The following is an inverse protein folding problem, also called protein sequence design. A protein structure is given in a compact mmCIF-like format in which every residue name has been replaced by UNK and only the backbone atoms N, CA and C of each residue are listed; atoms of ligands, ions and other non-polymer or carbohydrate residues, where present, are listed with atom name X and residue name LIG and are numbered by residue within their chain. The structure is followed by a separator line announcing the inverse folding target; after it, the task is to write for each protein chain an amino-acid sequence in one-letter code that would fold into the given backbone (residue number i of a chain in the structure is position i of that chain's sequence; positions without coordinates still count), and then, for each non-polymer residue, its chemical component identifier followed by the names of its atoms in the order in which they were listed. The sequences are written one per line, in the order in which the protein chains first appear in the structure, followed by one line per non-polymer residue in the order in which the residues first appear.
data_IF_243917560479
#
_entry.id   IF_243917560479
#
_cell.length_a   1.000
_cell.length_b   1.000
_cell.length_c   1.000
_cell.angle_alpha   90.00
_cell.angle_beta   90.00
_cell.angle_gamma   90.00
#
_symmetry.space_group_name_H-M   'P 1'
#
loop_
_entity.id
_entity.type
_entity.pdbx_description
1 polymer ?
#
# COMPACT_ATOMS: atom_id res chain seq x y z
N UNK A 1 3.58 -24.60 36.10
CA UNK A 1 3.48 -23.30 36.01
C UNK A 1 1.94 -22.96 35.64
N UNK A 2 1.49 -21.32 36.17
CA UNK A 2 0.62 -21.15 35.60
C UNK A 2 0.68 -20.47 34.14
N UNK A 3 -0.01 -20.68 33.46
CA UNK A 3 -0.32 -20.21 32.17
C UNK A 3 -0.55 -19.13 32.30
N UNK A 4 -0.16 -17.65 32.11
CA UNK A 4 -0.58 -16.35 31.89
C UNK A 4 -0.15 -15.57 30.81
N UNK A 5 -1.18 -15.31 30.77
CA UNK A 5 -1.00 -14.33 28.93
C UNK A 5 -0.81 -12.87 28.74
N UNK A 6 0.02 -12.98 28.21
CA UNK A 6 1.54 -11.51 28.73
C UNK A 6 0.31 -10.60 27.59
N UNK A 7 0.69 -10.48 26.59
CA UNK A 7 0.15 -9.62 24.88
C UNK A 7 -1.02 -10.16 24.31
N UNK A 8 -1.87 -9.44 23.95
CA UNK A 8 -2.95 -9.78 22.44
C UNK A 8 -2.57 -8.24 21.58
N UNK A 9 -2.42 -8.81 20.50
CA UNK A 9 -2.32 -7.49 19.53
C UNK A 9 -3.60 -7.75 18.78
N UNK A 10 -4.15 -6.61 18.46
CA UNK A 10 -5.96 -6.89 17.68
C UNK A 10 -5.55 -5.66 16.47
N UNK A 11 -5.37 -6.46 15.02
CA UNK A 11 -5.13 -5.68 13.90
C UNK A 11 -6.29 -5.45 13.22
N UNK A 12 -7.67 -5.22 13.98
CA UNK A 12 -8.62 -4.49 12.97
C UNK A 12 -9.15 -3.34 13.49
N UNK A 13 -9.83 -2.43 12.72
CA UNK A 13 -10.27 -1.07 13.26
C UNK A 13 -11.82 -0.87 13.60
N UNK A 14 -11.75 -0.58 15.25
CA UNK A 14 -12.88 -1.34 15.78
C UNK A 14 -13.02 0.00 16.54
N UNK A 15 -14.34 1.11 16.30
CA UNK A 15 -14.64 2.21 17.02
C UNK A 15 -14.83 2.13 18.76
N UNK A 16 -14.96 0.60 18.63
CA UNK A 16 -15.03 0.05 20.40
C UNK A 16 -14.09 -0.66 20.74
N UNK A 17 -12.69 -0.48 20.21
CA UNK A 17 -11.48 -1.37 21.03
C UNK A 17 -11.31 -1.11 22.09
N UNK A 18 -11.24 0.27 22.48
CA UNK A 18 -11.08 0.74 23.48
C UNK A 18 -12.23 0.30 24.98
N UNK A 19 -12.98 -0.29 24.64
CA UNK A 19 -14.23 -0.92 25.17
C UNK A 19 -13.96 -2.20 25.48
N UNK A 20 -13.57 -3.06 24.05
CA UNK A 20 -13.22 -4.48 23.88
C UNK A 20 -12.36 -4.74 24.69
N UNK A 21 -11.51 -3.97 24.65
CA UNK A 21 -9.95 -4.22 25.18
C UNK A 21 -9.88 -4.27 26.72
N UNK A 22 -10.69 -3.16 27.14
CA UNK A 22 -10.79 -2.83 28.29
C UNK A 22 -11.74 -4.04 29.47
N UNK A 23 -12.57 -4.18 28.81
CA UNK A 23 -13.71 -5.34 29.07
C UNK A 23 -12.73 -6.71 29.04
N UNK A 24 -12.33 -7.07 28.31
CA UNK A 24 -11.23 -8.32 28.35
C UNK A 24 -10.41 -8.38 29.34
N UNK A 25 -9.50 -7.07 29.19
CA UNK A 25 -8.34 -6.88 30.54
C UNK A 25 -9.47 -7.25 31.87
N UNK A 26 -10.24 -6.59 32.20
CA UNK A 26 -11.13 -6.41 33.51
C UNK A 26 -11.59 -8.25 33.78
N UNK A 27 -11.89 -8.69 33.02
CA UNK A 27 -12.13 -10.07 33.03
C UNK A 27 -11.37 -10.94 33.54
N UNK A 28 -9.79 -10.81 32.56
CA UNK A 28 -8.83 -11.62 32.75
C UNK A 28 -7.89 -11.31 34.31
N UNK A 29 -8.16 -10.15 34.52
CA UNK A 29 -7.08 -9.74 35.45
C UNK A 29 -8.26 -10.10 37.07
N UNK A 30 -9.29 -10.50 36.66
CA UNK A 30 -10.55 -10.98 37.84
C UNK A 30 -9.87 -12.70 37.94
N UNK A 31 -9.77 -13.27 37.02
CA UNK A 31 -9.06 -14.58 37.11
C UNK A 31 -7.23 -14.46 37.22
N UNK A 32 -6.93 -13.36 38.16
CA UNK A 32 -5.65 -13.56 37.97
C UNK A 32 -4.60 -14.26 36.99
N UNK A 33 -4.99 -14.03 35.49
CA UNK A 33 -4.50 -14.73 34.22
C UNK A 33 -3.31 -13.74 33.64
N UNK A 34 -3.40 -12.73 34.00
CA UNK A 34 -2.75 -11.68 33.29
C UNK A 34 -1.30 -11.42 34.12
N UNK A 35 0.07 -11.45 33.03
CA UNK A 35 1.31 -11.07 33.39
C UNK A 35 1.32 -9.44 33.78
N UNK A 36 2.03 -8.86 35.04
CA UNK A 36 2.48 -7.47 34.16
C UNK A 36 1.38 -7.11 35.28
N UNK A 37 0.14 -7.12 35.51
CA UNK A 37 -1.64 -6.69 35.96
C UNK A 37 -1.81 -6.07 34.84
N UNK A 38 -1.83 -6.70 33.95
CA UNK A 38 -2.41 -6.51 32.79
C UNK A 38 -1.75 -4.98 31.88
N UNK A 39 -0.08 -4.65 32.37
CA UNK A 39 -0.24 -3.05 31.76
C UNK A 39 0.29 -3.33 30.02
N UNK A 40 0.65 -4.45 29.33
CA UNK A 40 0.78 -4.82 28.21
C UNK A 40 0.19 -5.47 27.88
N UNK A 41 -1.17 -5.36 27.97
CA UNK A 41 -2.14 -6.55 27.93
C UNK A 41 -2.87 -6.37 26.68
N UNK A 42 -3.09 -4.77 25.73
CA UNK A 42 -3.70 -5.31 24.78
C UNK A 42 -2.92 -3.67 23.80
N UNK A 43 -2.37 -3.98 23.07
CA UNK A 43 -1.52 -3.36 21.93
C UNK A 43 -1.70 -3.01 21.17
N UNK A 44 -1.76 -2.22 20.33
CA UNK A 44 -2.60 -1.64 18.67
C UNK A 44 -1.06 -2.23 17.86
N UNK A 45 -1.68 -3.14 16.95
CA UNK A 45 -0.72 -3.64 16.09
C UNK A 45 0.02 -2.04 15.55
N UNK A 46 1.59 -2.00 15.28
CA UNK A 46 2.22 -0.64 14.74
C UNK A 46 2.30 -1.07 13.20
N UNK A 47 2.31 -2.07 12.67
CA UNK A 47 1.85 -2.35 10.98
C UNK A 47 0.19 -2.26 10.74
N UNK A 48 -0.42 -2.26 11.69
CA UNK A 48 -1.61 -1.54 11.74
C UNK A 48 -1.85 -0.48 11.52
N UNK A 49 -1.32 0.50 12.12
CA UNK A 49 -1.06 1.78 12.49
C UNK A 49 -0.23 2.49 11.34
N UNK A 50 0.78 2.01 10.57
CA UNK A 50 1.83 1.89 9.67
C UNK A 50 0.86 2.08 8.54
N UNK A 51 -0.43 1.05 8.11
CA UNK A 51 -0.73 0.55 6.87
C UNK A 51 -2.42 1.90 6.87
N UNK A 52 -2.53 2.24 7.99
CA UNK A 52 -3.76 3.62 8.00
C UNK A 52 -3.02 5.04 7.57
N UNK A 53 -1.78 4.89 8.01
CA UNK A 53 -1.10 6.44 7.35
C UNK A 53 -0.67 6.35 6.47
N UNK A 54 0.01 5.23 6.05
CA UNK A 54 0.29 4.70 4.25
C UNK A 54 -1.21 5.40 3.48
N UNK A 55 -2.17 4.31 4.05
CA UNK A 55 -3.91 4.48 3.18
C UNK A 55 -3.81 6.63 3.21
N UNK A 56 -4.07 6.91 4.01
CA UNK A 56 -4.26 8.36 4.21
C UNK A 56 -3.52 9.15 3.37
N UNK A 57 -2.08 8.37 3.15
CA UNK A 57 -0.81 9.54 2.01
C UNK A 57 -1.51 9.19 0.91
N UNK A 58 -1.79 7.79 0.51
CA UNK A 58 -2.26 7.43 -0.90
C UNK A 58 -3.67 8.26 -1.33
N UNK A 59 -4.84 7.93 -0.43
CA UNK A 59 -5.80 9.38 -0.25
C UNK A 59 -5.40 10.50 -0.89
N UNK A 60 -4.10 11.27 -0.15
CA UNK A 60 -3.99 12.57 -0.43
C UNK A 60 -3.53 12.69 -1.75
N UNK A 61 -2.94 11.53 -2.12
CA UNK A 61 -2.34 12.06 -3.84
C UNK A 61 -3.01 10.98 -4.64
N UNK A 62 -4.45 10.73 -4.43
CA UNK A 62 -5.22 10.27 -5.33
C UNK A 62 -5.12 10.56 -6.42
N UNK A 63 -5.09 11.49 -7.11
CA UNK A 63 -5.02 12.30 -8.47
C UNK A 63 -4.04 11.51 -9.27
N UNK A 64 -3.01 11.96 -8.79
CA UNK A 64 -1.39 10.90 -9.40
C UNK A 64 -1.74 9.68 -9.41
N UNK A 65 -2.16 8.88 -8.39
CA UNK A 65 -2.06 7.51 -8.28
C UNK A 65 -3.13 6.81 -9.77
N UNK A 66 -4.58 7.68 -9.84
CA UNK A 66 -4.93 7.85 -10.30
C UNK A 66 -4.89 8.03 -12.31
N UNK A 67 -4.07 8.83 -12.15
CA UNK A 67 -3.89 8.83 -13.73
C UNK A 67 -2.07 7.73 -13.87
N UNK A 68 -1.72 7.44 -12.71
CA UNK A 68 -0.40 6.41 -12.77
C UNK A 68 -1.30 5.02 -13.71
N UNK A 69 -2.38 4.58 -12.88
CA UNK A 69 -3.28 3.59 -13.17
C UNK A 69 -3.50 3.47 -14.63
N UNK A 70 -4.26 4.97 -14.63
CA UNK A 70 -4.83 4.96 -16.74
C UNK A 70 -3.86 4.37 -17.62
N UNK A 71 -2.53 5.34 -16.92
CA UNK A 71 -1.54 4.95 -17.98
C UNK A 71 -0.97 3.49 -17.95
N UNK A 72 -1.03 3.17 -16.90
CA UNK A 72 -0.59 1.37 -17.00
C UNK A 72 -1.63 0.55 -17.50
N UNK A 73 -2.68 0.59 -17.51
CA UNK A 73 -3.67 0.22 -17.97
C UNK A 73 -3.76 0.89 -19.57
N UNK A 74 -3.24 1.51 -20.21
CA UNK A 74 -3.45 2.27 -21.87
C UNK A 74 -2.61 1.18 -21.96
N UNK A 75 -1.32 1.40 -21.41
CA UNK A 75 0.20 0.22 -22.37
C UNK A 75 -0.67 -1.17 -22.09
N UNK A 76 -0.81 -1.53 -20.49
CA UNK A 76 -1.31 -3.37 -20.52
C UNK A 76 -2.38 -3.58 -21.62
N UNK A 77 -3.21 -2.35 -22.26
CA UNK A 77 -4.15 -2.85 -22.99
C UNK A 77 -3.88 -3.83 -24.18
N UNK A 78 -2.77 -3.52 -24.87
CA UNK A 78 -1.96 -4.90 -26.21
C UNK A 78 -0.80 -5.10 -25.87
N UNK A 79 -0.33 -6.17 -26.54
CA UNK A 79 1.09 -6.38 -26.44
C UNK A 79 1.64 -5.27 -27.51
N UNK A 80 1.26 -4.68 -28.48
CA UNK A 80 1.94 -3.52 -29.57
C UNK A 80 1.84 -2.53 -28.63
N UNK A 81 1.59 -2.15 -27.45
CA UNK A 81 1.61 -0.75 -26.94
C UNK A 81 2.39 -1.19 -25.47
N UNK A 82 2.94 -2.37 -25.39
CA UNK A 82 3.94 -2.90 -24.19
C UNK A 82 4.93 -3.10 -24.93
N UNK A 83 5.15 -3.39 -26.11
CA UNK A 83 6.34 -3.42 -26.96
C UNK A 83 6.49 -1.88 -27.35
N UNK A 84 6.00 -0.98 -27.72
CA UNK A 84 6.00 0.12 -27.93
C UNK A 84 6.36 1.25 -26.92
N UNK A 85 5.72 1.02 -25.48
CA UNK A 85 6.44 1.52 -24.45
C UNK A 85 7.73 1.01 -24.14
N UNK A 86 8.54 -0.57 -24.21
CA UNK A 86 9.26 -0.43 -23.88
C UNK A 86 10.31 -0.44 -24.86
N UNK A 87 10.37 -0.13 -26.32
CA UNK A 87 11.68 0.34 -26.72
C UNK A 87 11.63 1.60 -26.80
N UNK A 88 10.53 2.47 -26.32
CA UNK A 88 10.84 4.05 -25.77
C UNK A 88 12.41 4.00 -24.40
N UNK A 89 11.56 2.92 -23.65
CA UNK A 89 12.40 2.34 -22.54
C UNK A 89 13.56 2.51 -23.03
N UNK A 90 14.01 1.53 -23.55
CA UNK A 90 15.05 1.19 -24.16
C UNK A 90 16.11 2.64 -25.02
N UNK A 91 15.20 3.11 -26.18
CA UNK A 91 15.73 4.26 -26.39
C UNK A 91 16.27 4.81 -25.63
N UNK A 92 15.73 5.40 -24.54
CA UNK A 92 15.81 6.44 -23.26
C UNK A 92 17.16 5.46 -22.30
N UNK A 93 17.21 4.63 -22.62
CA UNK A 93 18.48 3.66 -21.68
C UNK A 93 17.81 3.94 -20.15
N UNK A 94 16.40 4.24 -19.92
CA UNK A 94 16.14 3.81 -18.66
C UNK A 94 16.78 2.65 -17.64
N UNK A 95 17.32 2.76 -16.48
CA UNK A 95 18.33 2.17 -16.08
C UNK A 95 17.24 1.01 -14.58
N UNK A 96 16.37 1.43 -15.16
CA UNK A 96 15.50 0.51 -14.13
C UNK A 96 15.22 -1.13 -14.31
N UNK A 97 15.43 -1.88 -13.83
CA UNK A 97 14.50 -3.26 -13.49
C UNK A 97 13.44 -3.51 -13.16
N UNK A 98 12.45 -2.47 -13.08
CA UNK A 98 10.95 -2.76 -11.91
C UNK A 98 10.27 -2.50 -12.99
N UNK A 99 9.14 -3.85 -12.72
CA UNK A 99 8.18 -3.97 -13.96
C UNK A 99 6.91 -3.21 -13.09
N UNK A 100 6.37 -2.22 -14.56
CA UNK A 100 5.36 -1.51 -13.99
C UNK A 100 4.10 -2.57 -14.19
N UNK A 101 3.31 -2.37 -12.84
CA UNK A 101 2.15 -2.98 -11.96
C UNK A 101 1.38 -2.35 -12.13
N UNK A 102 -0.29 -3.00 -12.47
CA UNK A 102 -1.37 -2.27 -11.72
C UNK A 102 -1.35 -2.92 -10.34
N UNK A 103 -1.50 -1.79 -9.54
CA UNK A 103 -1.58 -2.06 -8.17
C UNK A 103 -2.68 -2.90 -7.77
N UNK A 104 -2.91 -3.01 -5.98
CA UNK A 104 -4.19 -3.66 -5.35
C UNK A 104 -4.52 -2.86 -4.43
N UNK A 105 -5.78 -1.84 -5.11
CA UNK A 105 -6.01 -0.85 -4.63
C UNK A 105 -5.99 -1.08 -2.97
N UNK A 106 -6.32 -1.84 -2.59
CA UNK A 106 -6.71 -2.23 -0.84
C UNK A 106 -5.20 -2.76 -0.20
N UNK A 107 -4.19 -2.38 -0.94
CA UNK A 107 -2.88 -3.21 -0.27
C UNK A 107 -2.02 -1.77 -1.07
N UNK A 108 -1.56 -0.83 0.07
CA UNK A 108 -0.72 0.18 -0.07
C UNK A 108 0.80 -0.07 -0.49
N UNK A 109 1.13 -1.33 -0.07
CA UNK A 109 2.73 -2.14 -0.74
C UNK A 109 2.75 -2.17 -1.76
N UNK A 110 1.64 -2.44 -2.63
CA UNK A 110 1.61 -2.26 -4.09
C UNK A 110 0.91 -1.20 -4.97
N UNK A 111 0.15 -0.29 -4.20
CA UNK A 111 0.69 0.92 -4.62
C UNK A 111 1.75 1.82 -4.55
N UNK A 112 2.42 1.30 -3.36
CA UNK A 112 3.96 2.10 -3.56
C UNK A 112 5.00 1.34 -4.24
N UNK A 113 5.03 -0.30 -4.81
CA UNK A 113 5.52 -0.30 -5.92
C UNK A 113 5.37 0.06 -7.25
N UNK A 114 4.27 0.42 -7.11
CA UNK A 114 4.41 1.08 -8.59
C UNK A 114 4.17 2.77 -8.79
N UNK A 115 4.21 3.17 -8.10
CA UNK A 115 4.54 4.25 -7.69
C UNK A 115 6.41 4.62 -8.03
N UNK A 116 7.11 3.65 -7.62
CA UNK A 116 8.13 3.20 -7.66
C UNK A 116 8.74 2.93 -8.52
N UNK A 117 8.30 2.18 -9.27
CA UNK A 117 8.26 2.25 -11.21
C UNK A 117 7.56 2.61 -11.68
N UNK A 118 6.67 3.82 -11.29
CA UNK A 118 6.14 4.76 -12.68
C UNK A 118 7.13 5.88 -12.31
N UNK A 119 8.12 6.44 -10.84
CA UNK A 119 9.00 7.34 -10.92
C UNK A 119 9.94 6.78 -11.91
N UNK A 120 10.41 5.47 -11.90
CA UNK A 120 11.86 5.69 -12.72
C UNK A 120 11.10 5.75 -14.61
N UNK A 121 10.32 5.55 -14.76
CA UNK A 121 9.99 5.36 -16.45
C UNK A 121 9.31 6.91 -16.41
N UNK A 122 8.95 7.94 -15.31
CA UNK A 122 8.61 9.31 -15.96
C UNK A 122 8.94 9.66 -17.04
N UNK A 123 10.12 9.49 -17.95
CA UNK A 123 10.57 10.37 -19.16
C UNK A 123 10.09 9.47 -19.94
N UNK A 124 9.47 7.76 -19.90
CA UNK A 124 9.07 6.79 -20.74
C UNK A 124 7.53 7.23 -21.22
N UNK A 125 6.63 7.76 -20.13
CA UNK A 125 5.52 8.46 -20.00
C UNK A 125 5.50 9.57 -20.93
N UNK A 126 6.10 10.47 -20.67
CA UNK A 126 5.85 11.96 -21.18
C UNK A 126 6.90 11.54 -22.66
N UNK A 127 7.32 10.84 -22.86
CA UNK A 127 8.26 10.18 -24.51
C UNK A 127 6.84 9.78 -25.17
N UNK A 128 6.11 8.70 -24.52
CA UNK A 128 4.63 7.97 -25.48
C UNK A 128 3.70 9.23 -25.89
N UNK A 129 3.58 10.31 -25.06
CA UNK A 129 2.53 11.27 -24.87
C UNK A 129 2.91 11.75 -25.85
N UNK A 130 4.09 12.25 -26.73
CA UNK A 130 4.55 12.96 -27.31
C UNK A 130 4.48 12.10 -28.64
N UNK A 131 4.89 10.54 -28.65
CA UNK A 131 4.88 9.83 -29.60
C UNK A 131 3.52 8.86 -29.83
N UNK A 132 2.41 8.59 -29.12
CA UNK A 132 1.22 7.96 -29.60
C UNK A 132 -0.01 9.46 -29.21
N UNK A 133 -0.77 9.43 -30.41
CA UNK A 133 -1.86 10.23 -30.28
C UNK A 133 -3.03 9.96 -30.01
N UNK A 134 -3.28 8.36 -29.51
CA UNK A 134 -3.99 7.50 -28.49
C UNK A 134 -3.51 7.94 -27.23
N UNK A 135 -2.60 8.16 -26.61
CA UNK A 135 -1.99 8.59 -25.15
C UNK A 135 -1.99 10.49 -24.87
N UNK A 136 -3.20 10.58 -24.26
CA UNK A 136 -3.88 11.40 -24.57
C UNK A 136 -2.51 13.34 -22.94
N UNK A 137 -2.41 11.89 -22.43
CA UNK A 137 -2.01 12.55 -20.63
C UNK A 137 -1.14 11.94 -19.78
N UNK A 138 -0.04 12.16 -19.63
CA UNK A 138 1.29 11.53 -18.78
C UNK A 138 1.25 11.60 -17.50
N UNK A 139 1.13 10.88 -16.51
CA UNK A 139 1.28 10.86 -15.40
C UNK A 139 1.72 12.29 -14.41
#
# INVERSE_FOLDING_TARGET
MKDKLFTITLDNECSSHDIYSANLRDHLSNKNNLMLKGQLFVVRCYAHILNAVAQDVIASIHGVVYSIRESIKFIKASSAREEKFAEIALQLEIPSTKTLCLDVTTQWNTTYLMLLAALDYKQTFTTLETCDDNYNEAP
#
